data_IF_584460273136
#
_entry.id   IF_584460273136
#
_cell.length_a   1.000
_cell.length_b   1.000
_cell.length_c   1.000
_cell.angle_alpha   90.00
_cell.angle_beta   90.00
_cell.angle_gamma   90.00
#
_symmetry.space_group_name_H-M   'P 1'
#
loop_
_entity.id
_entity.type
_entity.pdbx_description
1 polymer ?
#
# COMPACT_ATOMS: atom_id res chain seq x y z
N UNK A 1 -19.99 -16.00 -31.36
CA UNK A 1 -19.13 -14.24 -31.22
C UNK A 1 -20.07 -13.68 -29.74
N UNK A 2 -19.09 -14.67 -28.75
CA UNK A 2 -20.06 -14.55 -27.23
C UNK A 2 -18.86 -13.84 -26.41
N UNK A 3 -17.67 -12.81 -27.01
CA UNK A 3 -16.74 -12.22 -26.30
C UNK A 3 -17.03 -10.49 -26.42
N UNK A 4 -17.29 -10.69 -25.16
CA UNK A 4 -18.10 -8.67 -25.12
C UNK A 4 -16.27 -8.11 -25.43
N UNK A 5 -16.72 -6.95 -26.28
CA UNK A 5 -15.25 -6.24 -26.79
C UNK A 5 -14.97 -5.46 -25.35
N UNK A 6 -13.28 -5.73 -25.45
CA UNK A 6 -12.92 -5.08 -24.36
C UNK A 6 -12.59 -3.84 -23.53
N UNK A 7 -13.17 -3.55 -22.30
CA UNK A 7 -13.13 -2.07 -21.45
C UNK A 7 -12.19 -0.96 -22.34
N UNK A 8 -13.16 0.15 -22.76
CA UNK A 8 -12.26 1.12 -23.28
C UNK A 8 -10.55 1.85 -22.38
N UNK A 9 -10.48 1.20 -21.24
CA UNK A 9 -9.55 1.49 -20.19
C UNK A 9 -8.74 0.25 -20.29
N UNK A 10 -8.72 -0.91 -20.83
CA UNK A 10 -7.36 -1.65 -20.90
C UNK A 10 -7.06 -1.57 -22.53
N UNK A 11 -7.66 -1.37 -23.07
CA UNK A 11 -7.35 -0.76 -24.63
C UNK A 11 -5.65 -1.05 -24.75
N UNK A 12 -4.77 -0.99 -24.72
CA UNK A 12 -3.31 -1.09 -25.09
C UNK A 12 -3.01 0.37 -25.66
N UNK A 13 -4.14 0.68 -26.45
CA UNK A 13 -3.82 1.99 -27.34
C UNK A 13 -3.83 3.09 -26.34
N UNK A 14 -4.65 3.36 -25.33
CA UNK A 14 -4.40 4.58 -24.32
C UNK A 14 -3.24 4.66 -23.97
N UNK A 15 -2.21 3.12 -22.89
CA UNK A 15 -1.26 3.11 -22.68
C UNK A 15 -0.25 3.44 -23.47
N UNK A 16 -0.08 2.90 -24.87
CA UNK A 16 1.25 3.22 -25.62
C UNK A 16 0.71 4.54 -26.02
N UNK A 17 -0.45 5.49 -26.08
CA UNK A 17 -0.82 6.67 -26.48
C UNK A 17 -0.09 7.36 -25.44
N UNK A 18 -0.35 6.99 -24.26
CA UNK A 18 0.42 7.85 -22.81
C UNK A 18 1.99 7.87 -22.75
N UNK A 19 2.87 6.49 -23.00
CA UNK A 19 4.07 6.82 -23.52
C UNK A 19 4.49 7.31 -24.39
N UNK A 20 4.18 7.41 -25.46
CA UNK A 20 4.28 7.79 -26.69
C UNK A 20 4.52 9.62 -25.81
N UNK A 21 3.71 10.07 -25.49
CA UNK A 21 3.65 11.51 -24.49
C UNK A 21 5.02 11.27 -23.97
N UNK A 22 4.86 10.70 -22.89
CA UNK A 22 5.85 10.89 -21.48
C UNK A 22 7.45 10.38 -22.39
N UNK A 23 7.57 9.83 -23.47
CA UNK A 23 8.82 9.63 -24.23
C UNK A 23 9.43 10.88 -24.84
N UNK A 24 8.82 11.30 -25.74
CA UNK A 24 8.66 13.00 -26.08
C UNK A 24 9.09 13.85 -25.56
N UNK A 25 8.64 14.02 -23.92
CA UNK A 25 8.86 14.66 -22.65
C UNK A 25 10.20 14.21 -22.84
N UNK A 26 10.22 13.26 -22.09
CA UNK A 26 11.64 12.46 -21.28
C UNK A 26 13.20 12.51 -22.76
N UNK A 27 12.44 12.73 -24.23
CA UNK A 27 13.93 13.01 -25.03
C UNK A 27 13.86 14.71 -24.94
N UNK A 28 12.94 15.61 -24.77
CA UNK A 28 12.99 17.26 -24.83
C UNK A 28 14.11 17.12 -23.39
N UNK A 29 13.40 16.84 -22.37
CA UNK A 29 14.54 16.65 -21.37
C UNK A 29 16.00 16.05 -21.11
N UNK A 30 16.19 15.60 -21.97
CA UNK A 30 17.15 14.59 -22.01
C UNK A 30 18.08 15.51 -23.28
N UNK A 31 17.67 16.25 -24.06
CA UNK A 31 17.95 17.23 -25.05
C UNK A 31 18.66 18.54 -24.15
N UNK A 32 17.98 18.86 -24.11
CA UNK A 32 17.98 20.35 -22.81
C UNK A 32 19.27 19.64 -21.83
N UNK A 33 19.33 18.63 -21.10
CA UNK A 33 20.55 18.18 -20.05
C UNK A 33 21.59 18.00 -20.25
N UNK A 34 22.01 17.65 -21.72
CA UNK A 34 22.96 17.11 -22.77
C UNK A 34 22.90 15.44 -22.36
N UNK A 35 22.02 14.72 -22.34
CA UNK A 35 21.90 13.35 -21.24
C UNK A 35 21.49 12.49 -22.68
N UNK A 36 21.42 11.03 -21.96
CA UNK A 36 21.23 10.34 -22.78
C UNK A 36 19.37 10.20 -22.74
N UNK A 37 18.69 9.76 -23.76
CA UNK A 37 17.13 9.77 -23.10
C UNK A 37 16.88 7.99 -22.57
N UNK A 38 16.15 7.89 -21.45
CA UNK A 38 16.10 6.60 -21.03
C UNK A 38 14.59 6.41 -21.01
N UNK A 39 14.33 5.38 -21.64
CA UNK A 39 13.08 4.64 -21.73
C UNK A 39 12.15 4.41 -20.30
N UNK A 40 13.26 4.00 -19.49
CA UNK A 40 12.65 3.09 -18.45
C UNK A 40 12.03 4.94 -17.53
N UNK A 41 12.51 5.58 -17.36
CA UNK A 41 11.97 6.37 -16.81
C UNK A 41 10.86 6.99 -18.06
N UNK A 42 10.26 6.97 -18.51
CA UNK A 42 9.20 7.31 -19.33
C UNK A 42 8.21 6.21 -18.65
N UNK A 43 8.69 5.20 -19.45
CA UNK A 43 8.06 3.64 -18.76
C UNK A 43 7.23 3.71 -17.02
N UNK A 44 8.38 3.77 -16.05
CA UNK A 44 8.27 4.17 -14.64
C UNK A 44 6.98 4.99 -14.45
N UNK A 45 7.28 6.39 -15.09
CA UNK A 45 6.31 7.48 -15.05
C UNK A 45 4.70 7.11 -15.42
N UNK A 46 4.40 6.34 -16.75
CA UNK A 46 3.44 5.83 -16.90
C UNK A 46 3.06 4.93 -16.24
N UNK A 47 3.74 3.51 -16.13
CA UNK A 47 2.70 2.21 -15.55
C UNK A 47 3.02 2.75 -13.89
N UNK A 48 3.84 2.86 -12.95
CA UNK A 48 3.87 3.41 -11.51
C UNK A 48 3.24 4.16 -11.11
N UNK A 49 3.54 5.68 -11.30
CA UNK A 49 2.45 6.55 -11.07
C UNK A 49 1.09 6.63 -10.33
N UNK A 50 -0.01 5.75 -11.38
CA UNK A 50 -1.34 5.30 -11.38
C UNK A 50 -1.39 4.20 -10.25
N UNK A 51 -0.46 3.40 -10.24
CA UNK A 51 -0.16 1.67 -9.72
C UNK A 51 0.14 2.25 -7.78
N UNK A 52 0.71 3.59 -7.71
CA UNK A 52 1.90 3.80 -6.35
C UNK A 52 0.67 3.73 -5.34
N UNK A 53 -0.74 4.85 -5.65
CA UNK A 53 -1.52 5.27 -4.68
C UNK A 53 -2.28 3.74 -4.18
N UNK A 54 -2.51 2.44 -4.86
CA UNK A 54 -3.30 1.39 -4.62
C UNK A 54 -2.28 0.71 -3.31
N UNK A 55 -0.79 0.80 -3.58
CA UNK A 55 0.60 -0.18 -2.69
C UNK A 55 0.43 1.25 -1.36
N UNK A 56 0.17 2.47 -1.43
CA UNK A 56 0.27 3.43 -0.50
C UNK A 56 -1.25 2.99 0.40
N UNK A 57 -2.03 3.32 -0.20
CA UNK A 57 -3.58 2.85 0.73
C UNK A 57 -3.07 1.41 1.14
N UNK A 58 -3.27 0.52 0.74
CA UNK A 58 -2.60 -0.75 1.93
C UNK A 58 -1.70 -0.80 2.82
N UNK A 59 -0.54 0.11 1.98
CA UNK A 59 0.11 -0.16 3.57
C UNK A 59 -0.09 0.41 5.00
N UNK A 60 -0.44 1.79 4.04
CA UNK A 60 -1.08 2.63 5.76
C UNK A 60 -2.84 1.60 6.13
N UNK A 61 -3.74 1.47 5.13
CA UNK A 61 -4.35 0.36 6.21
C UNK A 61 -3.74 -1.06 6.77
N UNK A 62 -3.11 -1.69 6.60
CA UNK A 62 -2.01 -2.67 7.27
C UNK A 62 -1.19 -2.01 8.40
N UNK A 63 -0.45 -1.08 8.34
CA UNK A 63 0.48 -0.61 9.19
C UNK A 63 -0.77 -0.21 10.27
N UNK A 64 -1.79 0.65 9.88
CA UNK A 64 -2.43 0.96 11.23
C UNK A 64 -3.59 -0.05 11.89
N UNK A 65 -4.08 -1.28 11.06
CA UNK A 65 -4.73 -2.18 11.60
C UNK A 65 -3.95 -3.09 12.38
N UNK A 66 -2.66 -3.58 11.81
CA UNK A 66 -1.33 -4.36 12.65
C UNK A 66 -0.90 -3.76 14.10
N UNK A 67 -0.67 -2.70 13.73
CA UNK A 67 -0.72 -2.17 15.07
C UNK A 67 -1.43 -1.85 15.76
N UNK A 68 -2.90 -1.40 15.66
CA UNK A 68 -3.95 -1.20 15.97
C UNK A 68 -4.46 -2.28 16.86
N UNK A 69 -4.21 -3.29 16.06
CA UNK A 69 -4.92 -5.33 16.84
C UNK A 69 -3.68 -5.54 17.66
N UNK A 70 -2.23 -5.20 17.44
CA UNK A 70 -1.37 -5.89 18.68
C UNK A 70 -1.75 -4.91 20.04
N UNK A 71 -2.40 -3.69 19.77
CA UNK A 71 -2.48 -2.84 20.83
C UNK A 71 -3.23 -3.65 21.90
N UNK A 72 -4.47 -3.67 20.55
CA UNK A 72 -5.79 -4.29 21.28
C UNK A 72 -5.47 -5.46 22.13
N UNK A 73 -4.72 -6.65 21.65
CA UNK A 73 -4.62 -7.64 21.46
C UNK A 73 -3.79 -7.92 23.03
N UNK A 74 -2.37 -6.96 23.07
CA UNK A 74 -2.16 -6.60 24.47
C UNK A 74 -2.81 -5.91 25.73
N UNK A 75 -3.97 -5.17 25.61
CA UNK A 75 -5.10 -4.28 26.70
C UNK A 75 -5.70 -5.28 27.05
N UNK A 76 -6.50 -6.34 26.01
CA UNK A 76 -6.98 -7.26 26.23
C UNK A 76 -6.59 -8.39 27.56
N UNK A 77 -5.05 -8.89 26.74
CA UNK A 77 -4.10 -9.70 28.43
C UNK A 77 -4.16 -9.08 29.53
N UNK A 78 -3.91 -7.77 29.25
CA UNK A 78 -3.54 -7.34 30.77
C UNK A 78 -4.95 -7.17 31.56
N UNK A 79 -5.88 -7.02 30.52
CA UNK A 79 -7.92 -6.51 31.58
C UNK A 79 -8.04 -8.34 31.86
N UNK A 80 -7.36 -9.80 31.46
CA UNK A 80 -7.89 -10.56 31.81
C UNK A 80 -6.89 -11.09 33.56
N UNK A 81 -5.85 -10.35 32.85
CA UNK A 81 -4.64 -11.11 34.03
C UNK A 81 -4.64 -10.05 35.32
N UNK A 82 -5.34 -9.38 35.36
CA UNK A 82 -5.63 -8.22 36.17
C UNK A 82 -6.88 -8.57 37.55
N UNK A 83 -7.92 -9.54 36.75
CA UNK A 83 -8.98 -10.05 37.35
C UNK A 83 -8.67 -10.96 37.89
N UNK A 84 -7.05 -11.74 37.43
CA UNK A 84 -6.87 -13.11 38.38
C UNK A 84 -6.15 -12.90 39.58
N UNK A 85 -5.40 -11.50 39.10
CA UNK A 85 -4.62 -10.66 40.44
C UNK A 85 -5.73 -10.55 41.66
N UNK A 86 -7.38 -10.76 41.49
CA UNK A 86 -8.39 -10.42 42.54
C UNK A 86 -8.39 -11.59 43.27
N UNK A 87 -8.09 -12.85 42.60
CA UNK A 87 -8.23 -14.37 43.53
C UNK A 87 -6.44 -14.32 44.00
N UNK A 88 -5.59 -13.63 44.17
CA UNK A 88 -4.83 -14.19 44.83
C UNK A 88 -4.99 -12.99 45.93
N UNK A 89 -5.49 -11.94 45.82
CA UNK A 89 -5.56 -11.19 47.21
C UNK A 89 -6.41 -12.02 47.78
N UNK A 90 -7.37 -12.85 47.19
CA UNK A 90 -8.05 -13.64 48.09
C UNK A 90 -7.56 -15.07 48.66
N UNK A 91 -6.44 -15.75 47.71
CA UNK A 91 -5.80 -16.41 48.63
C UNK A 91 -5.03 -15.42 49.31
N UNK A 92 -4.35 -14.39 49.36
CA UNK A 92 -3.21 -14.17 50.86
C UNK A 92 -4.63 -13.59 51.93
N UNK A 93 -5.71 -13.59 51.83
CA UNK A 93 -6.97 -13.33 52.33
C UNK A 93 -7.36 -14.15 53.43
N UNK A 94 -7.57 -15.29 52.57
CA UNK A 94 -8.09 -16.57 53.42
C UNK A 94 -6.69 -17.66 54.10
N UNK A 95 -5.28 -16.96 54.26
CA UNK A 95 -4.78 -17.62 55.53
C UNK A 95 -5.44 -17.44 57.26
N UNK A 96 -6.01 -18.60 57.29
CA UNK A 96 -6.37 -19.38 58.31
C UNK A 96 -6.24 -20.71 58.36
#
# INVERSE_FOLDING_TARGET
NDLYDVLKDDEANKLGHQLSIAWDEECLKAKQSGRRPKLLNALIRVFFLPYLICPLTILVAECVVRVGQTIFLHQLIISFNEESSVSDQYLLGTGV
#
